data_IF_804552822830
#
_entry.id   IF_804552822830
#
_cell.length_a   1.000
_cell.length_b   1.000
_cell.length_c   1.000
_cell.angle_alpha   90.00
_cell.angle_beta   90.00
_cell.angle_gamma   90.00
#
_symmetry.space_group_name_H-M   'P 1'
#
loop_
_entity.id
_entity.type
_entity.pdbx_description
1 polymer ?
#
# COMPACT_ATOMS: atom_id res chain seq x y z
N UNK A 1 0.41 7.95 9.58
CA UNK A 1 -1.28 8.56 8.91
C UNK A 1 -1.45 8.85 7.70
N UNK A 2 -0.36 10.33 6.92
CA UNK A 2 -0.77 10.99 5.74
C UNK A 2 -0.63 10.16 4.33
N UNK A 3 -0.26 9.28 4.26
CA UNK A 3 -0.40 8.07 3.24
C UNK A 3 -1.39 7.37 2.83
N UNK A 4 -2.28 6.80 4.06
CA UNK A 4 -3.54 6.50 3.88
C UNK A 4 -4.77 7.44 3.67
N UNK A 5 -4.67 8.57 4.58
CA UNK A 5 -5.76 9.59 4.53
C UNK A 5 -5.21 10.34 2.83
N UNK A 6 -4.20 10.44 2.25
CA UNK A 6 -3.88 11.18 0.90
C UNK A 6 -4.75 10.24 -0.04
N UNK A 7 -4.31 9.11 -0.05
CA UNK A 7 -5.09 7.64 -0.65
C UNK A 7 -5.64 7.77 -0.65
N UNK A 8 -6.75 7.99 0.27
CA UNK A 8 -8.14 8.36 0.26
C UNK A 8 -8.90 9.60 -0.08
N UNK A 9 -8.64 10.74 -0.05
CA UNK A 9 -8.59 11.84 -0.58
C UNK A 9 -8.33 11.63 -2.48
N UNK A 10 -7.44 11.05 -2.32
CA UNK A 10 -7.21 10.73 -4.20
C UNK A 10 -7.58 9.45 -4.95
N UNK A 11 -8.93 8.48 -3.80
CA UNK A 11 -8.95 7.08 -4.46
C UNK A 11 -9.50 7.18 -5.95
N UNK A 12 -10.45 8.08 -5.95
CA UNK A 12 -11.08 8.53 -7.63
C UNK A 12 -10.58 8.68 -8.49
N UNK A 13 -8.63 9.50 -7.99
CA UNK A 13 -8.08 9.38 -9.14
C UNK A 13 -6.85 8.20 -9.73
N UNK A 14 -6.91 7.11 -8.79
CA UNK A 14 -7.12 5.66 -9.09
C UNK A 14 -7.75 5.07 -10.06
N UNK A 15 -9.16 5.15 -9.63
CA UNK A 15 -10.38 4.78 -10.17
C UNK A 15 -10.50 4.92 -11.62
N UNK A 16 -10.10 6.62 -11.85
CA UNK A 16 -9.88 6.89 -13.26
C UNK A 16 -9.36 6.31 -14.15
N UNK A 17 -7.86 5.70 -13.32
CA UNK A 17 -7.44 4.81 -14.56
C UNK A 17 -7.12 3.66 -14.16
N UNK A 18 -8.07 3.22 -13.92
CA UNK A 18 -8.81 1.62 -13.78
C UNK A 18 -8.26 0.75 -12.53
N UNK A 19 -7.38 1.36 -11.74
CA UNK A 19 -6.71 0.98 -10.40
C UNK A 19 -6.74 0.88 -8.99
N UNK A 20 -7.47 -0.08 -8.08
CA UNK A 20 -7.53 -0.25 -7.00
C UNK A 20 -6.50 -0.28 -6.20
N UNK A 21 -6.61 0.71 -5.14
CA UNK A 21 -5.92 0.43 -4.03
C UNK A 21 -6.23 -0.42 -3.04
N UNK A 22 -4.69 -1.02 -2.56
CA UNK A 22 -4.96 -2.13 -0.88
C UNK A 22 -3.60 -1.79 -0.21
N UNK A 23 -4.15 -1.31 1.36
CA UNK A 23 -3.27 -1.17 1.81
C UNK A 23 -2.96 -2.79 2.70
N UNK A 24 -1.78 -2.60 3.31
CA UNK A 24 -1.39 -3.90 3.90
C UNK A 24 -0.45 -3.90 5.20
N UNK A 25 -0.48 -4.49 6.16
CA UNK A 25 0.11 -4.43 7.23
C UNK A 25 0.63 -5.54 8.43
N UNK A 26 1.07 -5.10 9.25
CA UNK A 26 1.95 -6.49 10.06
C UNK A 26 1.20 -6.58 11.19
N UNK A 27 -0.11 -5.46 11.57
CA UNK A 27 -0.99 -5.31 12.82
C UNK A 27 -2.01 -6.34 12.81
N UNK A 28 -2.58 -7.01 13.61
CA UNK A 28 -3.97 -7.55 14.04
C UNK A 28 -4.81 -7.36 13.10
N UNK A 29 -5.71 -7.93 12.44
CA UNK A 29 -7.39 -7.12 12.01
C UNK A 29 -8.09 -6.59 12.46
N UNK A 30 -8.36 -6.97 13.56
CA UNK A 30 -9.33 -6.04 14.38
C UNK A 30 -8.93 -4.96 14.55
N UNK A 31 -7.72 -4.47 15.26
CA UNK A 31 -6.52 -3.32 15.13
C UNK A 31 -6.93 -2.53 13.50
N UNK A 32 -6.20 -3.42 12.44
CA UNK A 32 -6.83 -2.89 10.95
C UNK A 32 -8.07 -2.17 10.56
N UNK A 33 -9.49 -2.90 11.29
CA UNK A 33 -10.21 -2.38 11.41
C UNK A 33 -10.86 -1.47 11.65
N UNK A 34 -10.63 -1.02 13.03
CA UNK A 34 -10.46 0.05 13.66
C UNK A 34 -9.91 1.24 13.12
N UNK A 35 -8.58 0.98 12.57
CA UNK A 35 -8.16 2.30 12.00
C UNK A 35 -8.73 2.22 11.15
N UNK A 36 -9.21 1.78 10.06
CA UNK A 36 -9.56 1.98 8.36
C UNK A 36 -11.15 3.03 9.05
N UNK A 37 -11.46 2.38 9.89
CA UNK A 37 -12.78 3.06 10.31
C UNK A 37 -12.75 4.45 10.91
N UNK A 38 -12.01 4.47 11.75
CA UNK A 38 -11.34 5.96 12.47
C UNK A 38 -10.94 7.04 10.64
N UNK A 39 -10.20 6.63 10.16
CA UNK A 39 -9.79 7.07 9.05
C UNK A 39 -10.76 7.66 8.29
N UNK A 40 -11.64 6.68 8.17
CA UNK A 40 -12.76 6.69 6.89
C UNK A 40 -12.34 6.36 5.91
N UNK A 41 -11.85 4.81 5.68
CA UNK A 41 -10.50 4.84 4.18
C UNK A 41 -11.64 4.42 3.51
N UNK A 42 -11.67 4.67 2.11
CA UNK A 42 -12.15 4.27 0.67
C UNK A 42 -12.31 3.35 0.36
N UNK A 43 -10.86 2.68 0.75
CA UNK A 43 -10.32 0.87 0.27
C UNK A 43 -9.92 0.38 1.56
N UNK A 44 -9.43 -1.05 0.91
CA UNK A 44 -9.43 -2.23 1.52
C UNK A 44 -7.55 -2.17 2.77
N UNK A 45 -7.91 -1.78 4.31
CA UNK A 45 -6.99 -2.00 5.25
C UNK A 45 -6.83 -3.87 5.41
N UNK A 46 -5.37 -3.90 4.83
CA UNK A 46 -5.50 -5.50 5.05
C UNK A 46 -4.71 -6.07 6.48
N UNK A 47 -4.76 -6.88 6.88
CA UNK A 47 -3.63 -7.46 8.07
C UNK A 47 -3.09 -8.65 7.23
N UNK A 48 -1.89 -9.07 7.60
CA UNK A 48 -0.93 -9.89 7.23
C UNK A 48 -0.23 -10.36 8.52
N UNK A 49 -1.18 -10.29 9.65
CA UNK A 49 -0.70 -10.69 10.79
C UNK A 49 -1.27 -12.36 10.58
N UNK A 50 -0.96 -13.42 11.65
CA UNK A 50 0.96 -13.73 12.44
C UNK A 50 1.42 -13.67 11.33
N UNK A 51 1.29 -14.18 10.32
CA UNK A 51 2.04 -15.59 9.35
C UNK A 51 3.00 -14.42 8.78
N UNK A 52 3.02 -13.33 8.57
CA UNK A 52 3.73 -11.99 7.83
C UNK A 52 4.01 -12.65 5.94
N UNK A 53 3.53 -13.26 5.70
CA UNK A 53 4.04 -14.01 4.50
C UNK A 53 4.00 -13.32 3.25
N UNK A 54 2.55 -12.61 3.13
CA UNK A 54 2.58 -11.34 1.91
C UNK A 54 3.71 -10.50 2.08
N UNK A 55 3.37 -9.54 2.97
CA UNK A 55 4.84 -8.37 3.53
C UNK A 55 6.19 -9.24 2.68
N UNK A 56 6.87 -10.75 3.55
CA UNK A 56 7.76 -11.25 3.34
C UNK A 56 7.83 -11.64 1.96
N UNK A 57 6.95 -11.84 1.35
CA UNK A 57 6.84 -12.68 -0.27
C UNK A 57 7.01 -11.23 -1.03
N UNK A 58 7.10 -10.11 -0.60
CA UNK A 58 6.94 -8.96 -1.39
C UNK A 58 8.70 -8.21 -1.35
N UNK A 59 9.39 -8.92 0.03
CA UNK A 59 10.75 -9.01 0.16
C UNK A 59 11.02 -7.58 0.97
N UNK A 60 9.90 -7.14 1.64
CA UNK A 60 9.73 -6.06 2.60
C UNK A 60 9.86 -6.07 4.06
N UNK A 61 9.83 -7.34 4.49
CA UNK A 61 10.05 -7.57 5.51
C UNK A 61 11.16 -7.33 6.23
N UNK A 62 10.56 -6.42 7.63
CA UNK A 62 11.87 -6.12 8.47
C UNK A 62 11.52 -7.36 9.70
N UNK A 63 12.75 -8.50 9.82
CA UNK A 63 12.24 -9.38 10.80
C UNK A 63 12.86 -9.58 12.16
N UNK A 64 13.26 -8.39 12.50
CA UNK A 64 14.05 -8.05 13.50
C UNK A 64 12.65 -7.30 14.26
N UNK A 65 12.13 -6.43 13.95
CA UNK A 65 10.51 -5.75 14.61
C UNK A 65 9.44 -5.93 14.19
N UNK A 66 9.20 -7.54 13.25
CA UNK A 66 8.49 -7.81 12.54
C UNK A 66 7.30 -6.80 11.58
N UNK A 67 7.70 -5.83 10.60
CA UNK A 67 7.45 -4.83 10.55
C UNK A 67 7.28 -4.85 8.65
N UNK A 68 6.53 -4.47 8.18
CA UNK A 68 6.88 -4.46 6.52
C UNK A 68 7.73 -2.56 6.86
N UNK A 69 8.60 -2.54 5.66
CA UNK A 69 9.21 -1.59 5.14
C UNK A 69 8.46 -1.16 4.67
N UNK A 70 8.39 0.19 4.69
CA UNK A 70 7.54 1.12 3.71
C UNK A 70 7.56 1.01 2.51
N UNK A 71 6.55 0.74 1.27
CA UNK A 71 6.77 0.63 0.07
C UNK A 71 5.60 0.98 -0.34
N UNK A 72 5.86 1.06 -1.95
CA UNK A 72 4.69 0.83 -3.09
C UNK A 72 4.86 -0.33 -4.04
N UNK A 73 3.73 -0.56 -4.53
CA UNK A 73 3.52 -1.74 -5.33
C UNK A 73 2.83 -0.97 -6.30
N UNK A 74 3.18 -1.55 -7.51
CA UNK A 74 1.87 -1.86 -8.92
C UNK A 74 2.17 -2.70 -9.47
N UNK A 75 1.03 -3.96 -9.50
CA UNK A 75 0.36 -5.18 -9.91
C UNK A 75 -0.44 -4.86 -11.17
N UNK A 76 0.10 -5.66 -12.16
CA UNK A 76 -1.08 -5.10 -13.27
C UNK A 76 -2.29 -6.38 -13.06
N UNK A 77 -2.74 -6.16 -14.18
CA UNK A 77 -3.91 -7.31 -14.17
C UNK A 77 -3.52 -8.78 -14.68
N UNK A 78 -2.38 -9.12 -14.98
CA UNK A 78 -1.62 -10.38 -15.19
C UNK A 78 -1.18 -11.14 -14.03
N UNK A 79 -1.38 -9.88 -13.01
CA UNK A 79 -0.29 -10.00 -11.32
C UNK A 79 1.25 -9.87 -11.47
N UNK A 80 1.32 -9.40 -12.48
CA UNK A 80 3.50 -8.89 -12.58
C UNK A 80 3.50 -7.39 -11.82
N UNK A 81 4.42 -7.00 -11.33
CA UNK A 81 4.88 -6.30 -10.24
C UNK A 81 5.74 -5.31 -11.50
N UNK A 82 5.12 -4.43 -11.89
CA UNK A 82 5.49 -3.31 -13.11
C UNK A 82 6.07 -2.56 -12.46
N UNK A 83 6.02 -1.95 -11.20
CA UNK A 83 6.65 -1.02 -10.23
C UNK A 83 6.57 -1.43 -8.94
N UNK A 84 7.85 -1.42 -8.28
CA UNK A 84 8.58 -1.52 -6.92
C UNK A 84 9.18 0.12 -6.58
N UNK A 85 7.97 0.45 -4.92
CA UNK A 85 9.47 1.14 -4.21
C UNK A 85 9.55 1.04 -3.06
N UNK A 86 10.70 0.88 -2.39
CA UNK A 86 10.84 0.91 -0.92
C UNK A 86 11.57 1.79 -0.35
N UNK A 87 10.93 2.53 0.65
CA UNK A 87 11.52 3.77 0.96
C UNK A 87 12.41 3.64 1.95
N UNK A 88 13.42 3.54 2.03
CA UNK A 88 14.42 4.11 3.08
C UNK A 88 13.70 5.19 4.08
N UNK A 89 14.75 4.84 5.54
CA UNK A 89 14.82 5.64 6.55
C UNK A 89 14.82 7.29 6.28
N UNK A 90 13.39 7.88 6.75
CA UNK A 90 13.83 9.18 6.47
C UNK A 90 13.31 9.61 4.85
N UNK A 91 13.28 8.53 3.79
CA UNK A 91 12.85 9.65 2.73
C UNK A 91 11.00 9.81 2.58
N UNK A 92 11.31 11.03 1.82
CA UNK A 92 9.73 11.24 1.99
C UNK A 92 8.64 10.25 1.17
N UNK A 93 7.74 10.01 1.40
CA UNK A 93 6.42 9.45 0.76
C UNK A 93 6.53 9.80 -0.41
N UNK A 94 5.95 8.59 -1.31
CA UNK A 94 5.88 8.80 -3.17
C UNK A 94 4.34 9.67 -3.03
N UNK A 95 4.15 10.70 -4.01
CA UNK A 95 2.81 11.45 -4.18
C UNK A 95 1.72 10.29 -4.76
N UNK A 96 0.73 10.88 -4.98
CA UNK A 96 -0.53 9.36 -5.46
C UNK A 96 -0.26 10.24 -6.87
N UNK A 97 0.09 11.66 -7.44
CA UNK A 97 0.24 11.66 -8.78
C UNK A 97 1.44 11.21 -9.09
N UNK A 98 2.65 10.58 -8.52
CA UNK A 98 3.94 10.23 -9.61
C UNK A 98 3.04 8.86 -9.28
N UNK A 99 2.23 8.07 -8.36
CA UNK A 99 2.14 6.48 -8.77
C UNK A 99 1.19 6.84 -10.08
N UNK A 100 -0.18 7.55 -9.78
CA UNK A 100 -1.00 7.64 -11.45
C UNK A 100 0.17 8.02 -12.67
N UNK A 101 1.01 8.40 -12.35
CA UNK A 101 1.67 8.57 -13.67
C UNK A 101 2.30 6.97 -14.05
N UNK A 102 2.76 6.63 -12.38
CA UNK A 102 3.67 4.92 -13.33
C UNK A 102 2.83 4.22 -13.63
N UNK A 103 1.37 3.95 -13.22
CA UNK A 103 0.54 3.46 -13.54
C UNK A 103 -0.10 3.93 -15.18
N UNK A 104 -0.08 4.78 -15.77
CA UNK A 104 -0.55 5.22 -16.99
C UNK A 104 0.78 5.19 -17.88
N UNK A 105 1.77 4.75 -17.51
CA UNK A 105 3.27 3.58 -18.52
C UNK A 105 2.97 2.29 -19.16
N UNK A 106 1.81 1.70 -18.05
CA UNK A 106 1.68 0.40 -17.79
C UNK A 106 0.38 -0.03 -19.15
N UNK A 107 -0.28 1.17 -19.79
CA UNK A 107 -1.28 1.35 -20.61
C UNK A 107 -0.75 1.07 -22.17
#
# INVERSE_FOLDING_TARGET
MKELSSSRDDYAKFQEVDTEVIGISANVAFSQKAFADFLKLTFPLVSDYPDLQTIDAYGVLDRERRLAQRSYFIVDKQGVIRYKNVLGRGQPLVTNDALVAEIKKIR
#
